data_IF_386264316278
#
_entry.id   IF_386264316278
#
_cell.length_a   1.000
_cell.length_b   1.000
_cell.length_c   1.000
_cell.angle_alpha   90.00
_cell.angle_beta   90.00
_cell.angle_gamma   90.00
#
_symmetry.space_group_name_H-M   'P 1'
#
loop_
_entity.id
_entity.type
_entity.pdbx_description
1 polymer ?
#
# COMPACT_ATOMS: atom_id res chain seq x y z
N UNK A 1 1.74 23.99 5.90
CA UNK A 1 0.68 23.30 5.66
C UNK A 1 0.33 23.83 4.20
N UNK A 2 -0.78 22.99 3.88
CA UNK A 2 -1.05 23.78 2.34
C UNK A 2 -2.96 23.52 2.13
N UNK A 3 -3.49 24.51 2.07
CA UNK A 3 -4.73 24.23 1.91
C UNK A 3 -5.59 24.09 0.33
N UNK A 4 -6.61 23.33 0.60
CA UNK A 4 -7.16 23.50 -0.87
C UNK A 4 -8.14 24.04 -0.05
N UNK A 5 -9.15 25.05 -1.20
CA UNK A 5 -10.42 25.52 -1.30
C UNK A 5 -11.25 24.96 -2.54
N UNK A 6 -12.27 24.09 -2.35
CA UNK A 6 -12.88 23.46 -3.22
C UNK A 6 -14.09 24.76 -3.33
N UNK A 7 -15.01 25.00 -4.37
CA UNK A 7 -15.88 25.94 -4.62
C UNK A 7 -16.41 24.91 -5.74
N UNK A 8 -18.15 25.25 -5.23
CA UNK A 8 -18.98 24.42 -6.05
C UNK A 8 -19.01 22.64 -6.40
N UNK A 9 -17.50 22.10 -6.09
CA UNK A 9 -17.58 20.79 -6.35
C UNK A 9 -16.51 20.92 -7.59
N UNK A 10 -16.55 21.65 -8.27
CA UNK A 10 -15.82 21.67 -9.49
C UNK A 10 -14.50 22.61 -9.44
N UNK A 11 -14.61 24.04 -8.65
CA UNK A 11 -13.38 24.60 -8.74
C UNK A 11 -12.82 24.35 -7.35
N UNK A 12 -11.17 23.81 -7.43
CA UNK A 12 -10.50 23.26 -6.71
C UNK A 12 -8.97 24.18 -7.05
N UNK A 13 -8.70 25.47 -5.58
CA UNK A 13 -7.67 26.49 -5.85
C UNK A 13 -6.94 25.70 -4.61
N UNK A 14 -5.58 25.47 -4.85
CA UNK A 14 -4.49 25.46 -3.76
C UNK A 14 -4.52 26.77 -2.70
N UNK A 15 -4.76 27.03 -1.66
CA UNK A 15 -4.15 27.87 -0.89
C UNK A 15 -2.69 28.12 -0.67
N UNK A 16 -1.89 28.82 -1.02
CA UNK A 16 -0.88 29.36 -0.49
C UNK A 16 -0.84 30.51 0.53
N UNK A 17 0.49 30.34 1.73
CA UNK A 17 -0.02 31.49 2.71
C UNK A 17 -0.37 33.06 2.20
N UNK A 18 -1.65 33.04 3.03
CA UNK A 18 -2.01 34.35 2.81
C UNK A 18 -3.58 34.81 2.76
N UNK A 19 -4.22 35.73 2.90
CA UNK A 19 -5.40 36.18 3.58
C UNK A 19 -6.89 35.90 1.99
N UNK A 20 -7.28 35.20 2.95
CA UNK A 20 -8.25 34.46 1.94
C UNK A 20 -9.85 34.54 2.35
N UNK A 21 -11.00 35.32 1.29
CA UNK A 21 -12.10 35.67 2.06
C UNK A 21 -12.99 34.23 1.48
N UNK A 22 -13.61 33.32 2.73
CA UNK A 22 -14.01 32.33 2.83
C UNK A 22 -15.50 32.59 2.37
N UNK A 23 -16.28 32.13 2.25
CA UNK A 23 -18.09 32.29 2.13
C UNK A 23 -18.42 30.54 2.46
N UNK A 24 -19.40 30.14 3.78
CA UNK A 24 -19.51 29.12 4.35
C UNK A 24 -20.67 27.89 3.20
N UNK A 25 -21.13 29.07 2.36
CA UNK A 25 -22.31 28.57 2.02
C UNK A 25 -21.66 27.90 0.39
N UNK A 26 -20.71 28.23 -0.22
CA UNK A 26 -20.10 27.61 -1.46
C UNK A 26 -19.08 27.15 -1.76
N UNK A 27 -18.18 27.23 -0.54
CA UNK A 27 -16.57 26.73 -0.37
C UNK A 27 -16.51 25.81 0.69
N UNK A 28 -15.93 25.00 0.01
CA UNK A 28 -15.16 23.68 1.25
C UNK A 28 -14.13 24.06 1.26
N UNK A 29 -13.71 24.45 2.95
CA UNK A 29 -11.60 24.90 2.98
C UNK A 29 -11.60 23.41 3.54
N UNK A 30 -10.57 22.62 2.81
CA UNK A 30 -10.17 21.22 3.24
C UNK A 30 -8.76 21.70 3.65
N UNK A 31 -8.01 21.70 4.55
CA UNK A 31 -6.49 21.93 5.36
C UNK A 31 -5.87 20.19 4.94
N UNK A 32 -4.98 20.15 4.03
CA UNK A 32 -3.96 19.62 2.93
C UNK A 32 -2.67 19.26 4.24
N UNK A 33 -2.48 18.33 4.65
CA UNK A 33 -0.58 17.91 4.84
C UNK A 33 0.23 17.86 3.77
N UNK A 34 0.67 18.63 3.55
CA UNK A 34 1.57 18.34 2.07
C UNK A 34 3.04 17.89 2.80
N UNK A 35 3.15 17.58 3.77
CA UNK A 35 4.36 16.85 4.80
C UNK A 35 4.40 15.20 4.23
N UNK A 36 5.94 15.09 3.55
CA UNK A 36 6.07 13.54 3.61
C UNK A 36 5.37 12.96 4.78
N UNK A 37 4.15 11.65 4.37
CA UNK A 37 3.57 10.89 5.51
C UNK A 37 4.00 9.11 5.51
N UNK A 38 4.07 8.86 6.19
CA UNK A 38 4.65 7.47 6.27
C UNK A 38 3.19 6.38 6.79
N UNK A 39 2.93 5.74 5.74
CA UNK A 39 1.60 4.79 6.08
C UNK A 39 1.87 3.53 6.14
N UNK A 40 1.44 2.75 6.73
CA UNK A 40 1.97 1.15 7.37
C UNK A 40 1.25 0.34 6.07
N UNK A 41 1.72 -0.32 6.18
CA UNK A 41 0.71 -1.64 5.26
C UNK A 41 0.39 -2.82 6.26
N UNK A 42 -0.63 -3.33 5.76
CA UNK A 42 -1.56 -4.05 6.66
C UNK A 42 -0.58 -5.68 6.35
N UNK A 43 -0.38 -6.30 7.57
CA UNK A 43 0.31 -7.62 6.99
C UNK A 43 -0.68 -8.24 6.46
N UNK A 44 0.34 -9.07 5.14
CA UNK A 44 -0.93 -10.26 4.36
C UNK A 44 0.03 -11.10 4.41
N UNK A 45 -1.06 -12.46 4.33
CA UNK A 45 -0.05 -13.58 3.24
C UNK A 45 -0.46 -13.63 2.25
N UNK A 46 0.99 -13.91 1.45
CA UNK A 46 1.07 -14.52 -0.12
C UNK A 46 1.74 -15.18 -0.20
N UNK A 47 1.22 -16.11 -1.32
CA UNK A 47 2.54 -17.69 -2.08
C UNK A 47 2.98 -17.02 -2.75
N UNK A 48 4.23 -17.57 -3.00
CA UNK A 48 5.44 -17.65 -4.25
C UNK A 48 5.06 -18.59 -4.89
N UNK A 49 5.72 -18.55 -5.95
CA UNK A 49 5.93 -19.59 -6.80
C UNK A 49 5.97 -20.62 -6.89
N UNK A 50 6.62 -20.57 -6.02
CA UNK A 50 7.21 -22.61 -5.28
C UNK A 50 6.18 -22.96 -4.27
N UNK A 51 4.91 -21.98 -4.00
CA UNK A 51 3.96 -22.42 -3.08
C UNK A 51 4.66 -22.26 -1.54
N UNK A 52 5.58 -21.40 -1.19
CA UNK A 52 5.82 -21.28 0.35
C UNK A 52 5.07 -19.95 0.66
N UNK A 53 4.08 -20.27 1.92
CA UNK A 53 3.51 -18.96 2.37
C UNK A 53 4.52 -18.06 3.22
N UNK A 54 4.09 -16.47 2.66
CA UNK A 54 5.08 -15.71 3.00
C UNK A 54 4.06 -14.73 4.10
N UNK A 55 4.63 -14.33 5.07
CA UNK A 55 3.48 -12.85 5.63
C UNK A 55 4.80 -11.52 5.61
N UNK A 56 3.76 -10.76 4.56
CA UNK A 56 4.62 -9.36 4.41
C UNK A 56 4.49 -8.32 5.09
N UNK A 57 5.05 -7.34 5.68
CA UNK A 57 4.74 -6.27 6.28
C UNK A 57 5.46 -4.83 6.04
N UNK A 58 5.28 -4.03 5.97
CA UNK A 58 6.01 -2.87 5.27
C UNK A 58 5.16 -1.24 5.70
N UNK A 59 5.99 -0.38 5.33
CA UNK A 59 5.89 0.90 4.94
C UNK A 59 5.81 1.54 4.13
N UNK A 60 5.04 2.63 3.67
CA UNK A 60 5.20 3.96 2.34
C UNK A 60 5.53 5.32 2.91
N UNK A 61 6.37 5.56 2.23
CA UNK A 61 7.24 7.54 2.73
C UNK A 61 6.43 7.86 1.10
N UNK A 62 5.36 8.38 1.35
CA UNK A 62 4.46 9.33 0.32
C UNK A 62 4.84 11.03 0.69
N UNK A 63 4.68 11.86 -0.46
CA UNK A 63 4.45 13.01 -0.36
C UNK A 63 2.85 13.13 -1.25
N UNK A 64 1.80 14.33 -1.21
CA UNK A 64 1.15 14.95 -1.91
C UNK A 64 2.14 15.61 -2.89
N UNK A 65 1.75 15.33 -4.30
CA UNK A 65 2.69 16.46 -5.34
C UNK A 65 1.23 17.15 -5.63
N UNK A 66 0.18 16.68 -6.50
CA UNK A 66 -0.57 17.52 -6.79
C UNK A 66 -2.18 16.74 -5.44
N UNK A 67 -2.31 18.53 -4.99
CA UNK A 67 -3.47 18.42 -3.65
C UNK A 67 -4.62 18.34 -4.58
N UNK A 68 -4.98 19.24 -6.00
CA UNK A 68 -6.15 19.03 -6.31
C UNK A 68 -6.61 17.63 -6.87
N UNK A 69 -5.40 17.20 -7.89
CA UNK A 69 -5.90 15.24 -7.93
C UNK A 69 -6.40 14.47 -6.62
N UNK A 70 -5.13 15.23 -5.77
CA UNK A 70 -5.25 13.82 -4.50
C UNK A 70 -6.72 13.87 -3.58
N UNK A 71 -7.45 15.24 -3.50
CA UNK A 71 -8.63 15.19 -3.11
C UNK A 71 -9.86 14.87 -4.25
N UNK A 72 -9.31 15.05 -5.57
CA UNK A 72 -10.63 14.69 -6.32
C UNK A 72 -10.64 13.08 -7.14
N UNK A 73 -9.83 12.44 -6.99
CA UNK A 73 -9.40 11.54 -7.68
C UNK A 73 -10.04 9.91 -6.74
N UNK A 74 -9.62 10.26 -5.35
CA UNK A 74 -9.42 9.18 -4.65
C UNK A 74 -10.29 9.58 -2.99
N UNK A 75 -10.93 9.16 -2.79
CA UNK A 75 -11.94 9.90 -1.15
C UNK A 75 -10.81 9.58 0.29
N UNK A 76 -10.28 8.91 -0.04
CA UNK A 76 -9.28 7.93 1.13
C UNK A 76 -7.82 7.55 0.25
N UNK A 77 -6.56 8.64 0.33
CA UNK A 77 -5.67 8.44 -0.14
C UNK A 77 -4.71 7.47 0.14
N UNK A 78 -5.16 7.24 1.72
CA UNK A 78 -3.96 6.57 2.50
C UNK A 78 -4.49 4.93 2.51
N UNK A 79 -5.88 4.87 2.08
CA UNK A 79 -6.53 3.27 1.97
C UNK A 79 -6.26 3.14 0.65
N UNK A 80 -6.56 3.87 -0.33
CA UNK A 80 -5.93 3.78 -1.73
C UNK A 80 -4.93 3.16 -1.65
N UNK A 81 -3.55 3.44 -1.55
CA UNK A 81 -2.03 3.60 -1.98
C UNK A 81 -1.83 1.80 -0.96
N UNK A 82 -2.41 1.97 -0.12
CA UNK A 82 -1.93 0.68 1.16
C UNK A 82 -2.82 -0.67 -0.10
N UNK A 83 -3.73 -0.61 -1.16
CA UNK A 83 -4.32 -1.34 -1.43
C UNK A 83 -3.59 -2.09 -2.76
N UNK A 84 -3.47 -0.43 -3.59
CA UNK A 84 -2.41 -0.69 -4.55
C UNK A 84 -1.03 -1.31 -4.30
N UNK A 85 -0.33 -0.93 -3.49
CA UNK A 85 0.96 -1.46 -3.10
C UNK A 85 0.87 -2.68 -2.69
N UNK A 86 0.10 -3.03 -2.35
CA UNK A 86 -0.26 -4.45 -1.59
C UNK A 86 -0.46 -5.33 -2.71
N UNK A 87 -1.67 -5.09 -3.56
CA UNK A 87 -1.65 -5.90 -4.79
C UNK A 87 -0.43 -6.15 -5.73
N UNK A 88 -0.02 -4.61 -5.78
CA UNK A 88 1.33 -4.86 -6.90
C UNK A 88 2.69 -6.00 -6.03
N UNK A 89 3.14 -5.68 -4.70
CA UNK A 89 3.97 -6.62 -3.97
C UNK A 89 3.40 -8.30 -3.98
N UNK A 90 2.25 -8.25 -3.71
CA UNK A 90 1.57 -9.30 -4.16
C UNK A 90 1.72 -10.34 -5.30
N UNK A 91 1.34 -9.48 -6.66
CA UNK A 91 1.74 -9.63 -7.87
C UNK A 91 3.37 -9.92 -7.73
N UNK A 92 3.62 -9.27 -7.59
CA UNK A 92 5.27 -9.89 -7.97
C UNK A 92 6.25 -10.50 -7.22
N UNK A 93 5.30 -11.12 -5.78
CA UNK A 93 5.87 -12.15 -5.17
C UNK A 93 5.59 -13.81 -5.78
N UNK A 94 3.84 -13.45 -6.29
CA UNK A 94 3.50 -15.02 -6.63
C UNK A 94 3.94 -15.18 -7.93
N UNK A 95 4.91 -14.25 -8.57
CA UNK A 95 5.91 -14.35 -10.28
C UNK A 95 6.95 -14.86 -9.94
N UNK A 96 7.79 -14.70 -8.50
CA UNK A 96 9.20 -15.29 -8.39
C UNK A 96 9.01 -16.43 -7.81
N UNK A 97 10.10 -17.04 -7.25
CA UNK A 97 10.36 -18.25 -6.30
C UNK A 97 11.01 -17.02 -5.12
N UNK A 98 10.83 -18.04 -3.87
CA UNK A 98 11.64 -17.41 -2.72
C UNK A 98 13.03 -16.99 -2.63
N UNK A 99 13.72 -17.85 -2.89
CA UNK A 99 15.83 -17.96 -2.67
C UNK A 99 15.69 -16.77 -3.78
N UNK A 100 15.22 -16.41 -4.66
CA UNK A 100 15.62 -14.95 -5.66
C UNK A 100 14.89 -13.84 -4.84
N UNK A 101 13.78 -13.86 -4.31
CA UNK A 101 13.17 -12.35 -3.61
C UNK A 101 14.45 -12.02 -2.43
N UNK A 102 15.04 -12.89 -1.55
CA UNK A 102 15.82 -12.96 -0.82
C UNK A 102 17.00 -12.53 -1.39
N UNK A 103 17.91 -13.10 -2.27
CA UNK A 103 18.80 -12.46 -2.92
C UNK A 103 19.08 -11.30 -3.75
N UNK A 104 17.90 -10.99 -4.41
CA UNK A 104 17.57 -10.01 -5.42
C UNK A 104 16.94 -8.81 -5.17
N UNK A 105 16.13 -8.45 -3.88
CA UNK A 105 15.29 -8.28 -3.04
C UNK A 105 15.93 -6.43 -3.09
N UNK A 106 17.52 -5.83 -3.39
CA UNK A 106 17.39 -4.63 -3.60
C UNK A 106 16.95 -4.21 -5.09
N UNK A 107 16.99 -5.03 -6.67
CA UNK A 107 16.44 -4.82 -7.57
C UNK A 107 14.94 -4.88 -7.50
N UNK A 108 14.34 -5.81 -6.96
CA UNK A 108 12.89 -6.21 -6.76
C UNK A 108 12.60 -5.13 -6.44
N UNK A 109 12.96 -4.44 -5.42
CA UNK A 109 12.61 -3.01 -4.46
C UNK A 109 12.52 -1.68 -5.64
N UNK A 110 13.32 -1.89 -6.27
CA UNK A 110 13.24 -0.82 -7.38
C UNK A 110 11.84 -1.18 -8.54
N UNK A 111 11.79 -1.88 -8.60
CA UNK A 111 11.04 -2.29 -9.92
C UNK A 111 9.36 -2.11 -9.43
N UNK A 112 9.44 -2.92 -8.05
CA UNK A 112 8.15 -2.26 -7.01
C UNK A 112 7.71 -1.31 -6.95
N UNK A 113 8.63 -0.16 -6.80
CA UNK A 113 8.71 1.08 -6.57
C UNK A 113 8.00 1.88 -7.64
N UNK A 114 8.58 1.29 -8.67
CA UNK A 114 8.63 1.80 -10.07
C UNK A 114 6.81 1.47 -10.45
N UNK A 115 6.42 0.15 -10.56
CA UNK A 115 5.04 -0.13 -10.15
C UNK A 115 3.96 0.79 -9.48
N UNK A 116 4.28 0.87 -8.44
CA UNK A 116 3.54 1.47 -7.28
C UNK A 116 3.22 3.04 -7.69
N UNK A 117 4.56 3.90 -8.12
CA UNK A 117 4.59 5.21 -8.76
C UNK A 117 4.28 5.40 -10.07
N UNK A 118 4.11 4.71 -10.80
CA UNK A 118 2.76 4.79 -11.89
C UNK A 118 1.42 5.01 -11.64
N UNK A 119 1.32 4.29 -10.86
CA UNK A 119 -0.20 4.36 -10.39
C UNK A 119 -0.71 5.67 -9.07
N UNK A 120 0.29 5.58 -8.68
CA UNK A 120 0.13 6.67 -7.78
C UNK A 120 0.50 8.43 -8.27
N UNK A 121 0.66 8.42 -9.12
CA UNK A 121 0.96 9.63 -10.23
C UNK A 121 -0.55 9.89 -10.85
N UNK A 122 -1.24 9.32 -10.93
CA UNK A 122 -2.45 8.80 -11.21
C UNK A 122 -3.59 9.59 -10.10
N UNK A 123 -3.26 9.11 -8.67
CA UNK A 123 -4.10 9.58 -7.75
C UNK A 123 -3.07 11.51 -7.43
N UNK A 124 -2.00 11.96 -7.77
CA UNK A 124 -0.83 12.98 -7.43
C UNK A 124 -0.53 13.02 -6.24
N UNK A 125 -0.13 11.74 -6.14
CA UNK A 125 0.98 11.03 -4.85
C UNK A 125 2.27 10.94 -5.55
N UNK A 126 3.28 11.24 -4.90
CA UNK A 126 5.00 11.33 -5.15
C UNK A 126 5.31 10.14 -4.09
N UNK A 127 5.69 9.01 -4.35
CA UNK A 127 6.20 7.73 -3.43
C UNK A 127 7.81 8.23 -3.48
N UNK A 128 8.57 8.31 -2.21
CA UNK A 128 9.78 8.50 -2.37
C UNK A 128 10.31 7.30 -1.30
N UNK A 129 9.81 6.51 -1.00
CA UNK A 129 10.36 5.12 -0.69
C UNK A 129 9.42 4.30 0.04
N UNK A 130 9.59 2.98 -0.13
CA UNK A 130 8.91 1.92 0.51
C UNK A 130 9.96 0.55 1.18
N UNK A 131 9.47 0.90 2.46
CA UNK A 131 9.96 0.32 3.59
C UNK A 131 9.35 -1.29 3.59
N UNK A 132 10.20 -2.69 3.25
CA UNK A 132 9.72 -3.93 3.21
C UNK A 132 10.73 -4.09 4.95
N UNK A 133 9.29 -4.54 5.57
CA UNK A 133 9.98 -4.67 7.04
C UNK A 133 10.26 -6.16 7.34
N UNK A 134 9.57 -7.24 6.90
CA UNK A 134 9.67 -8.57 6.89
C UNK A 134 8.58 -9.17 5.58
N UNK A 135 9.75 -10.23 5.12
CA UNK A 135 9.35 -11.24 4.21
C UNK A 135 9.36 -12.70 5.00
N UNK A 136 9.23 -12.96 6.13
CA UNK A 136 8.87 -13.92 6.90
C UNK A 136 8.24 -15.32 6.03
N UNK A 137 9.00 -16.70 5.88
CA UNK A 137 7.81 -17.72 5.59
C UNK A 137 7.34 -17.57 7.30
N UNK A 138 5.68 -17.48 6.55
CA UNK A 138 5.10 -18.08 8.18
C UNK A 138 5.70 -19.52 8.43
N UNK A 139 6.71 -19.67 9.55
CA UNK A 139 6.17 -20.60 10.20
C UNK A 139 5.14 -21.11 10.39
N UNK A 140 4.53 -21.84 10.13
CA UNK A 140 3.42 -22.94 10.91
C UNK A 140 3.92 -23.34 12.11
N UNK A 141 3.86 -22.48 12.94
CA UNK A 141 3.98 -23.64 14.39
C UNK A 141 3.05 -24.23 14.31
N UNK A 142 3.55 -25.44 13.95
CA UNK A 142 2.61 -26.95 13.92
C UNK A 142 3.10 -26.86 15.82
N UNK A 143 2.13 -26.38 16.45
CA UNK A 143 1.64 -26.55 17.31
C UNK A 143 1.37 -28.20 17.56
N UNK A 144 2.73 -28.35 18.43
CA UNK A 144 2.47 -30.44 18.45
C UNK A 144 1.70 -30.40 19.79
N UNK A 145 0.61 -30.69 19.79
CA UNK A 145 -0.89 -30.68 20.14
C UNK A 145 -1.79 -31.33 19.28
N UNK A 146 -1.77 -32.73 19.85
CA UNK A 146 -2.62 -34.17 19.40
C UNK A 146 -4.52 -33.06 18.94
N UNK A 147 -5.24 -33.44 17.44
CA UNK A 147 -6.20 -34.91 17.06
C UNK A 147 -6.45 -34.50 15.89
N UNK A 148 -6.13 -36.10 15.78
CA UNK A 148 -7.10 -36.88 14.62
C UNK A 148 -6.66 -36.53 13.22
N UNK A 149 -5.70 -37.33 13.42
CA UNK A 149 -5.68 -38.48 11.43
C UNK A 149 -6.93 -39.39 11.95
N UNK A 150 -7.52 -39.86 11.56
CA UNK A 150 -8.31 -41.09 11.72
C UNK A 150 -7.43 -41.72 10.68
N UNK A 151 -7.51 -42.60 11.09
CA UNK A 151 -6.65 -44.03 10.68
C UNK A 151 -7.92 -44.49 9.44
N UNK A 152 -7.65 -44.55 7.99
CA UNK A 152 -8.19 -45.60 7.41
C UNK A 152 -6.56 -46.61 7.20
N UNK A 153 -6.88 -47.85 7.52
CA UNK A 153 -6.27 -48.92 7.83
C UNK A 153 -7.24 -49.55 6.18
N UNK A 154 -6.38 -50.01 4.97
CA UNK A 154 -7.02 -50.85 4.37
C UNK A 154 -7.42 -52.21 4.62
N UNK A 155 -8.87 -52.77 4.82
CA UNK A 155 -9.69 -53.83 4.90
C UNK A 155 -8.79 -54.49 3.45
N UNK A 156 -7.97 -55.69 3.56
CA UNK A 156 -7.70 -56.96 2.90
C UNK A 156 -8.42 -58.44 3.44
N UNK A 157 -9.26 -58.40 2.48
CA UNK A 157 -9.42 -59.79 2.49
C UNK A 157 -9.57 -60.18 1.01
#
# INVERSE_FOLDING_TARGET
EGGIRITLGKHVKTLVPGWYYYWPVIQECRGINVAPQIVDLRPQSALTKDRIDLAISGGIKYKIYDQRKAVLAVQDYDKGIQTIALGIICEFISAHPFEELVRNLPSLREIILGGIREEATGMGLKIMKVYITDIGRTKNIRMMGSDRVVIEEPENE
#
